data_IF_925445128808
#
_entry.id   IF_925445128808
#
_cell.length_a   1.000
_cell.length_b   1.000
_cell.length_c   1.000
_cell.angle_alpha   90.00
_cell.angle_beta   90.00
_cell.angle_gamma   90.00
#
_symmetry.space_group_name_H-M   'P 1'
#
loop_
_entity.id
_entity.type
_entity.pdbx_description
1 polymer ?
#
# COMPACT_ATOMS: atom_id res chain seq x y z
N UNK A 1 -16.99 -11.05 -17.08
CA UNK A 1 -16.58 -10.61 -18.07
C UNK A 1 -15.82 -9.07 -17.67
N UNK A 2 -16.40 -8.09 -17.71
CA UNK A 2 -16.07 -6.84 -17.42
C UNK A 2 -15.26 -6.57 -15.97
N UNK A 3 -15.80 -7.35 -15.38
CA UNK A 3 -15.08 -7.53 -13.86
C UNK A 3 -13.25 -8.12 -13.91
N UNK A 4 -13.01 -9.49 -15.00
CA UNK A 4 -11.57 -9.38 -14.93
C UNK A 4 -10.85 -8.58 -15.47
N UNK A 5 -11.19 -7.63 -16.59
CA UNK A 5 -10.66 -6.27 -16.77
C UNK A 5 -10.16 -5.59 -16.31
N UNK A 6 -11.08 -5.04 -15.38
CA UNK A 6 -11.01 -4.03 -14.74
C UNK A 6 -9.75 -4.05 -13.39
N UNK A 7 -9.95 -5.37 -12.76
CA UNK A 7 -9.11 -6.01 -11.94
C UNK A 7 -7.67 -6.36 -12.11
N UNK A 8 -7.46 -6.44 -13.75
CA UNK A 8 -5.98 -6.10 -14.74
C UNK A 8 -5.45 -5.02 -14.62
N UNK A 9 -6.69 -3.95 -14.77
CA UNK A 9 -6.03 -2.43 -15.20
C UNK A 9 -5.80 -2.39 -13.64
N UNK A 10 -6.22 -2.65 -12.62
CA UNK A 10 -6.07 -2.35 -10.69
C UNK A 10 -4.65 -2.43 -10.92
N UNK A 11 -4.53 -4.08 -11.26
CA UNK A 11 -3.16 -5.18 -10.84
C UNK A 11 -2.55 -4.13 -12.11
N UNK A 12 -2.20 -3.56 -12.98
CA UNK A 12 -1.26 -2.93 -13.67
C UNK A 12 -0.95 -1.50 -13.26
N UNK A 13 -1.70 -0.57 -12.75
CA UNK A 13 -2.09 0.65 -12.45
C UNK A 13 -1.02 0.87 -11.04
N UNK A 14 -1.46 -0.50 -10.55
CA UNK A 14 -1.02 -0.45 -8.75
C UNK A 14 0.57 -0.72 -9.01
N UNK A 15 1.06 -1.74 -9.49
CA UNK A 15 2.33 -2.29 -9.86
C UNK A 15 3.42 -1.15 -10.62
N UNK A 16 2.69 0.01 -11.35
CA UNK A 16 3.37 1.06 -11.76
C UNK A 16 3.44 2.03 -10.99
N UNK A 17 2.49 2.59 -10.36
CA UNK A 17 2.30 3.49 -9.16
C UNK A 17 1.79 4.82 -10.71
N UNK A 18 1.91 4.45 -11.96
CA UNK A 18 1.41 5.16 -12.67
C UNK A 18 -0.28 4.82 -13.35
N UNK A 19 -1.10 5.84 -14.43
CA UNK A 19 -1.86 5.38 -15.36
C UNK A 19 -1.20 4.46 -16.32
N UNK A 20 -2.38 3.53 -16.71
CA UNK A 20 -1.86 2.66 -17.86
C UNK A 20 -1.91 3.29 -19.31
N UNK A 21 -0.80 3.40 -20.20
CA UNK A 21 -0.78 3.93 -21.28
C UNK A 21 -1.97 3.12 -22.09
N UNK A 22 -2.64 4.73 -23.19
CA UNK A 22 -3.61 4.38 -23.81
C UNK A 22 -3.64 3.27 -25.00
N UNK A 23 -2.51 2.75 -25.50
CA UNK A 23 -1.91 1.28 -25.91
C UNK A 23 -2.83 0.26 -25.04
N UNK A 24 -2.80 -0.02 -23.99
CA UNK A 24 -2.80 -1.06 -23.12
C UNK A 24 -4.41 -1.04 -23.16
N UNK A 25 -5.29 0.64 -23.59
CA UNK A 25 -6.92 0.68 -23.46
C UNK A 25 -7.21 0.03 -25.13
N UNK A 26 -6.75 -0.42 -25.60
CA UNK A 26 -6.70 -0.72 -27.03
C UNK A 26 -6.62 -2.81 -27.33
N UNK A 27 -5.77 -2.99 -26.30
CA UNK A 27 -5.74 -4.69 -26.34
C UNK A 27 -7.59 -5.43 -26.05
N UNK A 28 -7.65 -6.25 -26.57
CA UNK A 28 -8.80 -7.10 -26.15
C UNK A 28 -8.67 -7.57 -24.78
N UNK A 29 -9.47 -8.06 -24.27
CA UNK A 29 -9.65 -8.58 -22.73
C UNK A 29 -8.45 -9.80 -22.61
N UNK A 30 -8.76 -10.72 -23.63
CA UNK A 30 -7.92 -12.14 -23.72
C UNK A 30 -6.10 -11.43 -23.81
N UNK A 31 -6.06 -10.58 -24.63
CA UNK A 31 -4.60 -9.76 -24.87
C UNK A 31 -4.24 -9.01 -23.28
N UNK A 32 -5.29 -8.46 -22.58
CA UNK A 32 -4.80 -8.07 -21.18
C UNK A 32 -4.62 -8.96 -20.13
N UNK A 33 -5.79 -10.01 -20.16
CA UNK A 33 -4.99 -10.92 -19.75
C UNK A 33 -3.93 -12.09 -19.37
N UNK A 34 -3.26 -12.36 -20.81
CA UNK A 34 -1.86 -12.47 -21.51
C UNK A 34 -0.90 -11.45 -20.80
N UNK A 35 -0.97 -10.73 -20.84
CA UNK A 35 0.26 -9.25 -20.51
C UNK A 35 -0.15 -8.93 -19.04
N UNK A 36 -0.91 -9.22 -18.53
CA UNK A 36 -1.23 -8.93 -17.14
C UNK A 36 -0.20 -10.00 -16.45
N UNK A 37 -0.88 -11.50 -17.04
CA UNK A 37 0.12 -12.94 -16.50
C UNK A 37 1.49 -12.95 -16.89
N UNK A 38 1.92 -12.83 -17.66
CA UNK A 38 3.29 -12.46 -18.02
C UNK A 38 4.02 -11.27 -17.27
N UNK A 39 3.52 -10.49 -17.12
CA UNK A 39 4.14 -9.18 -16.06
C UNK A 39 4.19 -9.69 -14.86
N UNK A 40 2.55 -10.52 -13.95
CA UNK A 40 2.78 -10.80 -12.97
C UNK A 40 3.61 -12.20 -12.77
N UNK A 41 3.94 -12.93 -13.35
CA UNK A 41 5.32 -13.68 -13.63
C UNK A 41 6.99 -13.12 -13.52
N UNK A 42 7.02 -11.80 -14.27
CA UNK A 42 8.61 -11.53 -14.23
C UNK A 42 8.37 -10.65 -12.38
N UNK A 43 7.35 -10.33 -11.94
CA UNK A 43 7.62 -9.79 -10.75
C UNK A 43 7.38 -10.63 -9.64
N UNK A 44 7.20 -11.60 -10.39
CA UNK A 44 6.86 -13.00 -8.95
C UNK A 44 8.53 -13.67 -9.01
N UNK A 45 9.15 -13.60 -10.34
CA UNK A 45 10.31 -14.19 -10.58
C UNK A 45 11.17 -13.15 -9.88
N UNK A 46 11.35 -11.59 -10.40
CA UNK A 46 12.32 -10.45 -9.46
C UNK A 46 12.01 -10.96 -7.94
N UNK A 47 10.71 -10.98 -7.19
CA UNK A 47 10.59 -11.08 -5.58
C UNK A 47 11.08 -12.49 -5.37
N UNK A 48 11.40 -13.65 -5.84
CA UNK A 48 11.82 -14.93 -5.72
C UNK A 48 13.46 -14.54 -5.59
N UNK A 49 14.06 -13.93 -6.13
CA UNK A 49 14.80 -13.68 -6.35
C UNK A 49 16.16 -13.27 -5.07
N UNK A 50 15.43 -12.20 -4.63
CA UNK A 50 15.57 -11.49 -3.60
C UNK A 50 14.83 -12.33 -1.79
N UNK A 51 14.11 -13.19 -2.34
CA UNK A 51 12.85 -13.62 -1.06
C UNK A 51 13.63 -14.14 0.19
N UNK A 52 14.67 -14.85 -0.18
CA UNK A 52 15.64 -15.43 0.78
C UNK A 52 16.76 -13.98 1.65
N UNK A 53 16.98 -13.12 0.62
CA UNK A 53 17.24 -11.76 1.51
C UNK A 53 16.50 -11.13 2.25
N UNK A 54 15.19 -11.30 1.79
CA UNK A 54 13.93 -10.41 2.69
C UNK A 54 14.00 -11.42 4.21
N UNK A 55 14.50 -12.37 3.79
CA UNK A 55 13.61 -13.42 4.86
C UNK A 55 14.89 -13.27 6.15
N UNK A 56 15.94 -13.55 5.26
CA UNK A 56 17.59 -13.29 6.24
C UNK A 56 17.19 -11.44 7.33
N UNK A 57 16.98 -10.36 6.24
CA UNK A 57 16.92 -9.37 7.14
C UNK A 57 15.36 -9.39 8.31
N UNK A 58 14.52 -10.18 8.14
CA UNK A 58 13.34 -10.44 9.40
C UNK A 58 14.04 -10.88 9.90
N UNK A 59 14.44 -11.91 9.47
CA UNK A 59 15.16 -12.90 10.74
C UNK A 59 16.09 -12.47 11.99
N UNK A 60 17.36 -11.27 11.09
CA UNK A 60 18.12 -10.51 12.09
C UNK A 60 17.11 -9.59 12.56
N UNK A 61 16.18 -9.10 11.98
CA UNK A 61 15.72 -7.80 12.82
C UNK A 61 14.94 -8.34 14.02
N UNK A 62 14.33 -9.58 14.25
CA UNK A 62 14.01 -10.18 15.71
C UNK A 62 14.96 -9.91 16.51
N UNK A 63 16.32 -9.76 16.30
CA UNK A 63 17.36 -9.94 17.65
C UNK A 63 17.77 -8.76 17.39
N UNK A 64 17.71 -7.59 16.77
CA UNK A 64 17.83 -6.13 16.72
C UNK A 64 16.90 -5.28 17.72
N UNK A 65 17.22 -5.01 18.78
CA UNK A 65 16.40 -3.77 19.57
C UNK A 65 15.77 -2.85 18.59
N UNK A 66 14.39 -2.75 19.18
CA UNK A 66 13.72 -1.19 18.02
C UNK A 66 14.12 0.09 17.84
N UNK A 67 15.04 0.49 19.23
CA UNK A 67 15.45 2.24 19.09
C UNK A 67 17.02 2.10 18.17
N UNK A 68 16.98 0.45 18.01
CA UNK A 68 18.73 0.33 17.04
C UNK A 68 17.93 0.61 15.44
N UNK A 69 16.92 -0.46 15.15
CA UNK A 69 16.08 -0.47 14.15
C UNK A 69 15.56 1.08 13.50
N UNK A 70 15.11 1.88 14.26
CA UNK A 70 14.30 3.31 14.08
C UNK A 70 15.88 3.92 13.63
N UNK A 71 16.85 3.73 13.63
CA UNK A 71 17.48 5.04 13.30
C UNK A 71 18.36 3.78 12.11
N UNK A 72 18.56 2.50 11.79
CA UNK A 72 19.27 2.13 10.43
C UNK A 72 18.20 2.20 9.58
N UNK A 73 16.79 1.24 9.84
CA UNK A 73 16.10 1.34 8.32
C UNK A 73 15.60 2.46 7.87
N UNK A 74 15.38 3.87 8.30
CA UNK A 74 15.10 5.08 7.36
C UNK A 74 16.40 5.57 7.02
N UNK A 75 17.33 5.26 7.46
CA UNK A 75 18.74 5.41 6.97
C UNK A 75 19.36 4.67 5.65
N UNK A 76 19.11 3.38 5.40
CA UNK A 76 19.39 2.56 4.56
C UNK A 76 18.43 1.41 3.80
N UNK A 77 17.31 1.74 3.89
CA UNK A 77 16.32 1.11 3.82
C UNK A 77 14.84 1.74 3.05
N UNK A 78 15.07 1.87 1.89
CA UNK A 78 13.94 2.50 1.00
C UNK A 78 12.40 1.39 1.45
N UNK A 79 11.63 2.18 1.72
CA UNK A 79 10.37 2.39 1.86
C UNK A 79 9.76 0.80 1.17
N UNK A 80 9.70 1.01 -0.14
CA UNK A 80 9.31 -0.26 -0.66
C UNK A 80 9.87 -1.69 -0.18
N UNK A 81 11.38 -1.40 -0.17
CA UNK A 81 11.82 -2.59 0.46
C UNK A 81 11.60 -2.77 2.44
N UNK A 82 11.25 -1.70 3.19
CA UNK A 82 10.82 -2.28 4.12
C UNK A 82 9.78 -2.84 4.35
N UNK A 83 8.63 -2.73 2.99
CA UNK A 83 7.41 -3.01 2.56
C UNK A 83 7.55 -4.81 2.44
N UNK A 84 8.76 -5.09 1.78
CA UNK A 84 8.96 -6.40 0.98
C UNK A 84 9.36 -6.50 2.29
N UNK A 85 10.00 -6.60 3.20
CA UNK A 85 10.22 -7.39 4.31
C UNK A 85 9.37 -7.45 5.45
N UNK A 86 8.48 -6.69 5.57
CA UNK A 86 7.37 -6.89 6.31
C UNK A 86 6.49 -8.28 6.08
N UNK A 87 6.32 -8.60 4.72
CA UNK A 87 5.90 -10.33 4.58
C UNK A 87 6.33 -11.28 5.39
N UNK A 88 7.05 -10.98 5.77
CA UNK A 88 8.67 -12.27 6.61
C UNK A 88 8.34 -11.71 8.40
N UNK A 89 7.48 -10.32 8.65
CA UNK A 89 7.28 -10.35 10.10
C UNK A 89 5.99 -10.57 10.66
N UNK A 90 5.35 -10.56 11.62
CA UNK A 90 4.12 -10.47 12.02
C UNK A 90 3.57 -9.16 12.19
N UNK A 91 2.13 -8.93 12.65
CA UNK A 91 1.77 -7.44 12.57
C UNK A 91 2.66 -6.68 14.34
N UNK A 92 2.51 -7.71 15.27
CA UNK A 92 3.15 -7.26 16.21
C UNK A 92 5.00 -7.02 16.43
N UNK A 93 5.62 -7.00 15.22
CA UNK A 93 7.06 -6.59 14.84
C UNK A 93 6.75 -5.17 13.91
N UNK A 94 5.94 -5.43 13.39
CA UNK A 94 5.65 -4.46 12.41
C UNK A 94 5.73 -3.32 13.17
N UNK A 95 4.23 -3.15 13.52
CA UNK A 95 4.21 -1.95 14.84
C UNK A 95 5.03 -1.81 15.46
N UNK A 96 6.02 -2.86 16.59
CA UNK A 96 6.92 -2.22 16.91
C UNK A 96 7.80 -1.33 16.39
N UNK A 97 8.93 -1.92 15.08
CA UNK A 97 9.60 -1.12 14.24
C UNK A 97 8.80 0.18 13.70
N UNK A 98 7.86 0.30 13.19
CA UNK A 98 6.99 1.34 12.64
C UNK A 98 6.71 2.34 14.32
N UNK A 99 6.41 2.42 15.16
CA UNK A 99 5.79 3.11 16.15
C UNK A 99 7.04 4.27 16.74
N UNK A 100 8.44 3.98 16.22
CA UNK A 100 9.59 5.08 15.89
C UNK A 100 9.97 5.26 14.92
N UNK A 101 9.29 4.97 13.50
CA UNK A 101 9.68 5.66 12.52
C UNK A 101 8.43 6.85 12.35
N UNK A 102 9.26 7.84 11.15
CA UNK A 102 8.71 9.37 10.94
C UNK A 102 6.98 8.94 10.33
N UNK A 103 6.50 9.82 10.31
CA UNK A 103 5.21 9.72 9.45
C UNK A 103 5.12 9.90 7.97
N UNK A 104 6.05 10.21 7.25
CA UNK A 104 6.33 10.25 6.18
C UNK A 104 7.54 8.59 5.77
N UNK A 105 8.19 8.38 6.57
CA UNK A 105 8.32 7.11 5.99
C UNK A 105 7.78 5.72 6.10
N UNK A 106 6.98 5.85 7.07
CA UNK A 106 5.55 4.94 7.85
C UNK A 106 4.60 5.00 6.46
N UNK A 107 3.97 6.25 5.65
CA UNK A 107 3.35 6.55 4.80
C UNK A 107 3.62 5.64 3.64
N UNK A 108 5.24 6.37 3.58
CA UNK A 108 5.48 5.78 2.16
C UNK A 108 6.01 3.96 1.99
N UNK A 109 5.96 3.71 3.15
CA UNK A 109 6.47 2.15 3.43
C UNK A 109 4.98 1.39 2.83
N UNK A 110 3.80 2.27 3.20
CA UNK A 110 2.49 1.36 3.50
C UNK A 110 1.95 1.54 2.24
N UNK A 111 2.05 1.66 1.45
CA UNK A 111 1.70 1.99 -0.07
C UNK A 111 2.40 0.96 -0.90
N UNK A 112 3.50 0.34 -0.39
CA UNK A 112 3.94 -0.95 -0.87
C UNK A 112 4.05 -1.94 -0.08
N UNK A 113 2.77 -2.06 1.10
CA UNK A 113 2.31 -2.95 1.45
C UNK A 113 1.38 -3.53 1.09
N UNK A 114 0.76 -4.73 1.15
CA UNK A 114 -0.47 -5.60 1.34
C UNK A 114 -1.49 -4.52 1.79
N UNK A 115 -2.68 -4.06 1.11
CA UNK A 115 -3.57 -3.37 1.63
C UNK A 115 -4.15 -3.58 3.14
N UNK A 116 -4.37 -5.19 3.53
CA UNK A 116 -4.71 -5.70 4.65
C UNK A 116 -2.98 -5.46 6.12
N UNK A 117 -2.16 -5.36 5.40
CA UNK A 117 -1.16 -5.58 6.51
C UNK A 117 -1.01 -3.75 7.03
N UNK A 118 -0.90 -2.94 5.65
CA UNK A 118 -0.91 -1.56 5.97
C UNK A 118 -1.94 -0.90 7.10
N UNK A 119 -3.19 -1.69 6.83
CA UNK A 119 -4.62 -1.33 7.84
C UNK A 119 -4.06 -1.97 9.23
N UNK A 120 -3.40 -2.93 9.04
CA UNK A 120 -3.39 -3.78 10.64
C UNK A 120 -2.34 -2.84 11.24
N UNK A 121 -1.14 -2.57 10.83
CA UNK A 121 -0.30 -1.44 11.19
C UNK A 121 -0.76 -0.07 11.45
N UNK A 122 -1.27 0.18 11.15
CA UNK A 122 -2.18 1.49 11.20
C UNK A 122 -3.02 1.25 12.65
N UNK A 123 -3.88 -0.06 12.56
CA UNK A 123 -4.56 -0.10 13.74
C UNK A 123 -3.63 -0.37 15.20
N UNK A 124 -2.64 -0.79 15.21
CA UNK A 124 -1.51 -1.16 15.85
C UNK A 124 -0.71 0.05 16.44
N UNK A 125 -0.34 1.64 15.50
CA UNK A 125 0.11 2.37 16.12
C UNK A 125 -0.59 3.50 17.17
N UNK A 126 0.33 3.98 17.74
CA UNK A 126 -0.68 4.97 18.61
C UNK A 126 -1.63 6.05 17.50
N UNK A 127 -2.95 6.43 18.36
CA UNK A 127 -3.85 7.27 17.38
C UNK A 127 -3.54 7.93 17.26
N UNK A 128 -2.41 9.24 17.31
CA UNK A 128 -2.03 10.43 16.97
C UNK A 128 -0.95 10.21 15.87
N UNK A 129 -0.29 9.30 15.60
CA UNK A 129 0.35 8.64 14.78
C UNK A 129 0.06 7.70 13.72
N UNK A 130 -1.52 7.09 13.69
CA UNK A 130 -2.02 6.64 12.47
C UNK A 130 -2.79 7.65 12.04
N UNK A 131 -3.15 8.50 12.73
CA UNK A 131 -4.15 9.43 12.36
C UNK A 131 -3.18 10.63 11.13
N UNK A 132 -2.12 11.00 11.69
CA UNK A 132 -0.69 11.79 11.27
C UNK A 132 -0.37 11.03 9.44
N UNK A 133 -0.18 9.32 9.79
CA UNK A 133 0.03 8.92 8.84
C UNK A 133 -0.79 8.57 7.39
N UNK A 134 -2.13 8.68 8.21
CA UNK A 134 -3.35 8.29 7.28
C UNK A 134 -3.93 9.94 6.38
N UNK A 135 -3.14 11.40 7.38
CA UNK A 135 -3.23 12.52 6.84
C UNK A 135 -2.26 12.71 5.14
N UNK A 136 -0.97 11.92 5.99
CA UNK A 136 0.11 12.07 4.78
C UNK A 136 -0.03 11.08 3.99
N UNK A 137 -0.77 10.23 3.71
CA UNK A 137 -0.89 9.01 2.63
C UNK A 137 -2.30 9.75 1.76
N UNK A 138 -3.27 10.08 2.20
CA UNK A 138 -4.44 10.60 1.73
C UNK A 138 -3.42 12.04 0.86
N UNK A 139 -2.59 13.43 1.34
CA UNK A 139 -2.27 13.96 0.74
C UNK A 139 -1.38 13.30 -0.64
N UNK A 140 -0.53 12.76 -0.41
CA UNK A 140 0.47 12.11 -1.24
C UNK A 140 0.10 11.69 -2.09
N UNK A 141 -0.37 9.98 -1.57
CA UNK A 141 -1.21 8.60 -2.54
C UNK A 141 -2.63 8.22 -1.98
N UNK A 142 -3.58 9.95 -2.79
CA UNK A 142 -4.84 9.49 -2.42
C UNK A 142 -5.71 8.09 -2.51
N UNK A 143 -5.50 7.96 -3.63
CA UNK A 143 -5.97 6.19 -4.55
C UNK A 143 -4.97 5.22 -3.46
N UNK A 144 -4.24 4.82 -3.11
CA UNK A 144 -3.73 4.01 -2.17
C UNK A 144 -4.24 4.74 -0.90
N UNK A 145 -4.30 5.68 -0.74
CA UNK A 145 -5.66 5.25 1.10
C UNK A 145 -6.45 5.11 1.14
N UNK A 146 -7.20 4.96 -0.06
CA UNK A 146 -8.55 4.43 -0.40
C UNK A 146 -8.77 2.69 -0.13
N UNK A 147 -7.35 2.38 -0.48
CA UNK A 147 -7.55 0.73 -0.61
C UNK A 147 -6.70 0.03 1.29
N UNK A 148 -5.65 0.90 1.66
CA UNK A 148 -5.67 1.03 2.96
C UNK A 148 -6.92 1.41 3.59
N UNK A 149 -7.46 2.12 3.88
CA UNK A 149 -8.76 2.19 4.46
C UNK A 149 -10.19 1.63 4.20
N UNK A 150 -10.48 0.85 2.93
CA UNK A 150 -10.99 -0.16 2.67
C UNK A 150 -10.72 -1.52 4.13
N UNK A 151 -9.93 -1.82 4.67
CA UNK A 151 -9.55 -3.14 5.21
C UNK A 151 -9.29 -2.39 6.61
N UNK A 152 -8.83 -0.63 6.78
CA UNK A 152 -8.72 -0.63 8.11
C UNK A 152 -10.17 -0.41 8.85
N UNK A 153 -10.16 0.12 10.04
CA UNK A 153 -11.11 0.32 11.34
C UNK A 153 -12.35 1.45 11.00
N UNK A 154 -13.80 1.37 11.50
CA UNK A 154 -14.36 2.52 10.91
C UNK A 154 -14.22 4.06 11.13
N UNK A 155 -13.33 3.79 12.37
CA UNK A 155 -12.51 5.37 13.10
C UNK A 155 -11.66 5.70 12.70
N UNK A 156 -11.14 5.56 11.22
CA UNK A 156 -10.04 5.76 10.28
C UNK A 156 -10.79 6.50 9.01
N UNK A 157 -11.58 5.87 8.35
CA UNK A 157 -12.79 6.24 7.89
C UNK A 157 -13.52 7.61 7.68
N UNK A 158 -13.83 7.77 9.26
CA UNK A 158 -14.45 8.66 9.92
C UNK A 158 -13.21 10.12 9.51
N UNK A 159 -12.24 9.68 10.05
CA UNK A 159 -11.19 10.67 10.11
C UNK A 159 -10.91 11.30 8.93
N UNK A 160 -10.36 9.85 8.52
CA UNK A 160 -10.14 10.65 6.73
C UNK A 160 -11.09 11.29 6.23
N UNK A 161 -12.33 11.19 6.23
CA UNK A 161 -13.42 12.45 5.53
C UNK A 161 -12.44 14.03 5.74
N UNK A 162 -13.00 14.37 6.65
CA UNK A 162 -11.75 15.74 6.71
C UNK A 162 -11.22 15.87 6.04
N UNK A 163 -9.82 14.84 5.18
CA UNK A 163 -8.50 15.02 4.99
C UNK A 163 -8.81 14.94 3.11
N UNK A 164 -9.72 14.38 2.85
CA UNK A 164 -10.26 13.91 1.29
C UNK A 164 -10.98 15.46 1.01
N UNK A 165 -11.44 16.46 1.84
CA UNK A 165 -12.11 17.66 1.66
C UNK A 165 -10.99 17.97 0.68
N UNK A 166 -11.62 18.71 -0.57
CA UNK A 166 -10.78 19.55 -1.58
C UNK A 166 -9.66 18.28 -2.40
N UNK A 167 -10.03 17.33 -2.31
CA UNK A 167 -9.10 15.83 -3.43
C UNK A 167 -10.30 16.04 -4.58
N UNK A 168 -10.04 16.46 -5.82
CA UNK A 168 -10.25 16.04 -6.96
C UNK A 168 -9.69 14.61 -7.46
N UNK A 169 -10.18 13.36 -6.83
CA UNK A 169 -10.45 12.26 -7.61
C UNK A 169 -11.34 11.95 -8.17
N UNK A 170 -11.54 11.77 -9.66
CA UNK A 170 -11.99 11.69 -11.12
C UNK A 170 -12.44 10.31 -10.80
N UNK A 171 -14.25 10.19 -10.26
CA UNK A 171 -14.49 8.87 -9.84
C UNK A 171 -14.84 7.68 -11.21
N UNK A 172 -14.46 8.71 -12.52
CA UNK A 172 -14.25 7.26 -13.72
C UNK A 172 -12.82 6.87 -13.70
N UNK A 173 -11.75 6.73 -12.54
CA UNK A 173 -10.75 6.16 -12.97
C UNK A 173 -10.43 5.47 -11.91
N UNK A 174 -11.55 5.25 -10.68
CA UNK A 174 -11.36 4.46 -9.92
C UNK A 174 -12.26 3.07 -10.18
N UNK A 175 -11.78 1.91 -9.51
CA UNK A 175 -12.14 0.77 -9.08
C UNK A 175 -13.61 0.81 -8.87
N UNK A 176 -14.36 -0.21 -8.88
CA UNK A 176 -15.76 -0.45 -8.75
C UNK A 176 -15.32 -0.55 -6.37
N UNK A 177 -14.62 -1.04 -5.92
CA UNK A 177 -14.56 -1.01 -5.04
C UNK A 177 -13.82 0.34 -4.31
N UNK A 178 -12.73 1.09 -4.75
CA UNK A 178 -12.11 2.25 -4.43
C UNK A 178 -13.37 3.36 -4.16
N UNK A 179 -14.44 3.56 -5.38
CA UNK A 179 -15.42 4.17 -5.55
C UNK A 179 -16.10 3.98 -4.12
N UNK A 180 -16.72 2.74 -3.64
CA UNK A 180 -17.39 2.80 -2.82
C UNK A 180 -16.54 3.21 -1.36
N UNK A 181 -15.56 2.74 -1.11
CA UNK A 181 -14.99 3.08 -0.34
C UNK A 181 -14.19 5.09 -0.37
N UNK A 182 -14.55 5.21 -1.70
CA UNK A 182 -14.38 6.78 -1.36
C UNK A 182 -15.81 7.20 -1.17
N UNK A 183 -16.68 6.48 -1.93
CA UNK A 183 -18.20 7.37 -1.65
C UNK A 183 -18.42 7.09 0.05
N UNK A 184 -17.99 5.95 0.38
CA UNK A 184 -18.07 5.76 2.29
C UNK A 184 -17.39 6.74 2.84
N UNK A 185 -16.29 7.42 2.37
CA UNK A 185 -15.49 8.12 3.22
C UNK A 185 -16.02 9.44 2.83
N UNK A 186 -15.94 9.79 1.66
CA UNK A 186 -16.28 11.24 1.12
C UNK A 186 -17.74 11.68 1.22
N UNK A 187 -18.91 11.03 1.68
CA UNK A 187 -20.03 11.33 1.75
C UNK A 187 -20.43 13.33 1.08
N UNK A 188 -20.56 13.43 -0.06
CA UNK A 188 -21.58 14.61 -0.86
C UNK A 188 -22.92 14.49 0.15
#
# INVERSE_FOLDING_TARGET
>A
MKNNNQNAIEFLTNLSGQPIPEALGKLSSEDVEEVTEYISNIVEQEDAAYAKLFESLAMMMKYVPNFILHQIIPRYVEPAIAAKITRNLNTKQIVGVASGLSVEYISEASIHMEDKVAAAVLDGLKRKLASQVIEHTIKNHPVYALDILLHSHDRFKKEAKEHFKGFEIDPGTLSATRLETFKAVCVF
#
